data_IF_566529712280
#
_entry.id   IF_566529712280
#
_cell.length_a   1.000
_cell.length_b   1.000
_cell.length_c   1.000
_cell.angle_alpha   90.00
_cell.angle_beta   90.00
_cell.angle_gamma   90.00
#
_symmetry.space_group_name_H-M   'P 1'
#
loop_
_entity.id
_entity.type
_entity.pdbx_description
1 polymer ?
#
# COMPACT_ATOMS: atom_id res chain seq x y z
N UNK A 1 -11.39 7.10 4.05
CA UNK A 1 -10.57 5.89 3.83
C UNK A 1 -10.53 4.69 4.34
N UNK A 2 -10.99 4.08 3.75
CA UNK A 2 -10.82 2.39 4.77
C UNK A 2 -9.69 1.80 4.17
N UNK A 3 -9.12 1.08 5.20
CA UNK A 3 -7.83 -0.54 4.83
C UNK A 3 -7.86 -1.49 6.24
N UNK A 4 -7.79 -2.26 4.85
CA UNK A 4 -8.03 -3.78 5.19
C UNK A 4 -6.55 -4.52 5.04
N UNK A 5 -5.94 -4.66 6.32
CA UNK A 5 -4.76 -5.32 6.12
C UNK A 5 -4.50 -6.84 5.50
N UNK A 6 -3.95 -6.99 4.34
CA UNK A 6 -3.98 -8.26 4.60
C UNK A 6 -2.28 -9.11 4.23
N UNK A 7 -2.30 -9.94 5.76
CA UNK A 7 -1.05 -10.59 6.00
C UNK A 7 -0.77 -11.81 4.92
N UNK A 8 0.77 -11.86 4.42
CA UNK A 8 1.44 -12.85 3.98
C UNK A 8 1.71 -13.81 5.24
N UNK A 9 0.79 -14.74 5.00
CA UNK A 9 0.76 -15.78 6.78
C UNK A 9 1.96 -16.89 6.40
N UNK A 10 2.30 -17.06 5.40
CA UNK A 10 3.35 -18.27 5.22
C UNK A 10 4.61 -18.04 6.33
N UNK A 11 4.85 -16.21 6.43
CA UNK A 11 6.14 -16.32 7.22
C UNK A 11 5.57 -15.82 8.78
N UNK A 12 4.23 -15.78 9.10
CA UNK A 12 3.52 -16.07 10.86
C UNK A 12 3.51 -17.20 10.64
N UNK A 13 3.33 -18.52 9.59
CA UNK A 13 2.98 -19.36 10.30
C UNK A 13 4.35 -20.43 11.16
N UNK A 14 5.47 -20.22 10.18
CA UNK A 14 7.10 -20.40 10.92
C UNK A 14 7.08 -19.87 11.95
N UNK A 15 6.22 -18.85 12.70
CA UNK A 15 6.90 -17.89 13.37
C UNK A 15 8.42 -17.50 13.20
N UNK A 16 8.79 -17.40 12.16
CA UNK A 16 9.97 -16.46 12.00
C UNK A 16 10.17 -15.11 11.53
N UNK A 17 10.19 -14.40 12.53
CA UNK A 17 10.05 -13.12 12.20
C UNK A 17 11.39 -12.65 12.51
N UNK A 18 11.94 -11.70 11.28
CA UNK A 18 13.12 -11.15 10.82
C UNK A 18 13.08 -9.72 11.32
N UNK A 19 13.96 -9.14 12.11
CA UNK A 19 14.17 -8.02 12.64
C UNK A 19 14.06 -6.65 11.40
N UNK A 20 14.47 -7.47 10.23
CA UNK A 20 14.58 -6.00 9.28
C UNK A 20 13.36 -6.07 8.36
N UNK A 21 12.39 -6.75 8.69
CA UNK A 21 10.95 -6.85 8.43
C UNK A 21 10.78 -6.49 6.88
N UNK A 22 11.28 -7.69 6.21
CA UNK A 22 11.33 -7.80 4.81
C UNK A 22 9.57 -8.15 4.71
N UNK A 23 8.87 -8.78 5.56
CA UNK A 23 7.32 -8.85 5.36
C UNK A 23 6.36 -7.82 4.13
N UNK A 24 5.69 -8.67 3.52
CA UNK A 24 5.28 -7.82 2.81
C UNK A 24 3.84 -7.70 3.29
N UNK A 25 3.11 -6.76 3.46
CA UNK A 25 1.87 -6.36 3.58
C UNK A 25 0.95 -5.98 2.41
N UNK A 26 -0.15 -6.58 2.37
CA UNK A 26 -1.06 -6.48 1.19
C UNK A 26 -2.43 -5.41 1.83
N UNK A 27 -2.33 -4.23 1.64
CA UNK A 27 -3.41 -3.82 2.04
C UNK A 27 -4.60 -3.68 0.68
N UNK A 28 -6.17 -3.56 0.86
CA UNK A 28 -6.85 -3.57 0.35
C UNK A 28 -7.64 -1.91 0.64
N UNK A 29 -7.36 -1.26 -0.19
CA UNK A 29 -7.67 0.52 0.25
C UNK A 29 -8.93 1.16 -0.63
N UNK A 30 -9.61 1.24 -0.01
CA UNK A 30 -11.16 2.09 -0.12
C UNK A 30 -11.06 3.80 -0.02
N UNK A 31 -10.69 4.26 -1.15
CA UNK A 31 -10.59 5.35 -1.15
C UNK A 31 -12.14 6.39 -1.24
N UNK A 32 -12.24 7.77 -0.90
CA UNK A 32 -13.31 8.17 -1.34
C UNK A 32 -13.90 8.34 -2.84
N UNK A 33 -12.53 8.74 -3.67
CA UNK A 33 -13.20 8.83 -4.78
C UNK A 33 -12.32 8.00 -5.78
N UNK A 34 -12.83 7.75 -7.16
CA UNK A 34 -11.68 6.70 -7.95
C UNK A 34 -10.11 7.00 -8.52
N UNK A 35 -9.02 6.38 -8.01
CA UNK A 35 -7.59 6.22 -8.03
C UNK A 35 -7.50 6.57 -9.71
N UNK A 36 -7.13 7.70 -9.72
CA UNK A 36 -6.72 7.86 -11.28
C UNK A 36 -5.55 7.50 -11.77
N UNK A 37 -5.46 6.58 -13.22
CA UNK A 37 -4.45 5.60 -13.97
C UNK A 37 -3.13 6.75 -13.37
N UNK A 38 -2.88 8.24 -13.40
CA UNK A 38 -1.60 8.85 -13.53
C UNK A 38 -1.42 8.72 -11.99
N UNK A 39 -2.61 8.87 -11.18
CA UNK A 39 -1.61 8.17 -9.40
C UNK A 39 -1.21 7.46 -9.16
N UNK A 40 -1.81 6.08 -10.04
CA UNK A 40 -1.74 4.85 -9.96
C UNK A 40 0.00 5.03 -9.83
N UNK A 41 0.07 5.26 -11.70
CA UNK A 41 1.40 5.34 -12.10
C UNK A 41 2.70 5.94 -11.00
N UNK A 42 1.99 7.14 -10.42
CA UNK A 42 2.87 7.81 -9.68
C UNK A 42 3.37 7.11 -8.30
N UNK A 43 2.39 6.57 -7.86
CA UNK A 43 2.22 5.76 -6.51
C UNK A 43 3.56 4.15 -6.67
N UNK A 44 3.32 3.75 -8.01
CA UNK A 44 4.48 2.91 -8.18
C UNK A 44 5.41 3.22 -8.89
N UNK A 45 5.89 4.46 -9.47
CA UNK A 45 7.25 5.24 -9.57
C UNK A 45 7.99 5.49 -8.15
N UNK A 46 6.66 5.80 -7.26
CA UNK A 46 7.66 6.13 -5.79
C UNK A 46 7.36 7.42 -5.71
N UNK A 47 6.96 7.82 -4.36
CA UNK A 47 6.29 9.13 -3.77
C UNK A 47 7.18 10.00 -2.71
N UNK A 48 7.94 10.77 -2.73
CA UNK A 48 8.23 11.55 -2.02
C UNK A 48 7.72 12.27 -0.91
N UNK A 49 8.26 12.06 0.40
CA UNK A 49 7.30 12.34 1.52
C UNK A 49 8.04 12.81 2.15
N UNK A 50 7.69 13.79 3.36
CA UNK A 50 8.59 14.54 4.32
C UNK A 50 9.62 13.44 4.83
N UNK A 51 9.32 12.49 5.77
CA UNK A 51 10.42 11.67 6.31
C UNK A 51 11.13 11.09 5.15
N UNK A 52 11.28 10.87 3.84
CA UNK A 52 12.26 10.23 2.89
C UNK A 52 11.09 9.61 1.47
N UNK A 53 11.52 8.98 0.56
CA UNK A 53 11.01 8.17 -0.30
C UNK A 53 10.13 7.18 0.01
N UNK A 54 8.63 6.52 -0.73
CA UNK A 54 8.54 5.35 -0.42
C UNK A 54 7.97 4.56 -2.03
N UNK A 55 8.48 3.79 -1.88
CA UNK A 55 8.14 2.72 -3.03
C UNK A 55 7.33 1.54 -3.05
N UNK A 56 6.64 1.30 -3.80
CA UNK A 56 5.62 0.15 -3.22
C UNK A 56 6.34 -1.12 -3.69
N UNK A 57 5.72 -2.13 -3.15
CA UNK A 57 6.04 -3.71 -4.09
C UNK A 57 5.33 -3.43 -5.39
N UNK A 58 3.87 -3.66 -4.79
CA UNK A 58 2.79 -3.68 -6.31
C UNK A 58 1.97 -2.34 -5.52
N UNK A 59 0.88 -2.13 -6.77
CA UNK A 59 -0.67 -1.93 -6.59
C UNK A 59 -0.78 -1.72 -8.08
N UNK A 60 -2.59 -2.19 -7.75
CA UNK A 60 -3.59 -2.53 -8.94
C UNK A 60 -4.48 -2.69 -8.12
N UNK A 61 -5.45 -2.00 -9.43
CA UNK A 61 -6.98 -2.01 -9.22
C UNK A 61 -7.54 -3.75 -8.72
N UNK A 62 -8.60 -3.56 -7.85
CA UNK A 62 -8.84 -4.54 -7.28
C UNK A 62 -9.86 -5.11 -8.65
N UNK A 63 -9.59 -6.48 -9.36
CA UNK A 63 -10.79 -6.90 -10.34
C UNK A 63 -12.29 -7.13 -9.84
N UNK A 64 -13.24 -6.60 -10.87
CA UNK A 64 -14.33 -6.52 -10.78
C UNK A 64 -14.76 -5.78 -9.39
N UNK A 65 -13.97 -4.54 -9.42
CA UNK A 65 -14.35 -3.89 -8.26
C UNK A 65 -14.43 -2.38 -8.81
N UNK A 66 -15.13 -1.07 -7.94
CA UNK A 66 -14.90 0.37 -8.57
C UNK A 66 -13.27 0.67 -8.72
N UNK A 67 -12.87 1.83 -9.44
CA UNK A 67 -11.45 1.93 -9.26
C UNK A 67 -11.13 3.07 -8.00
N UNK A 68 -11.64 2.79 -7.16
CA UNK A 68 -11.39 3.42 -5.77
C UNK A 68 -10.85 2.56 -4.71
N UNK A 69 -11.40 1.19 -4.94
CA UNK A 69 -10.53 0.23 -4.65
C UNK A 69 -9.43 -0.24 -4.93
N UNK A 70 -8.41 -0.27 -4.39
CA UNK A 70 -7.39 -0.75 -4.63
C UNK A 70 -6.27 -1.65 -3.54
N UNK A 71 -5.26 -2.26 -4.48
CA UNK A 71 -4.47 -3.50 -3.61
C UNK A 71 -3.12 -2.74 -3.73
N UNK A 72 -2.85 -2.91 -2.45
CA UNK A 72 -0.86 -1.70 -2.22
C UNK A 72 -0.43 -3.44 -1.53
N UNK A 73 1.05 -3.36 -1.94
CA UNK A 73 1.41 -4.65 -1.10
C UNK A 73 2.97 -3.46 -0.92
N UNK A 74 3.81 -3.53 -0.01
CA UNK A 74 4.55 -2.91 0.63
C UNK A 74 5.35 -3.55 1.53
N UNK A 75 6.45 -3.29 1.48
CA UNK A 75 7.04 -3.68 2.72
C UNK A 75 8.13 -3.01 3.83
N UNK A 76 7.74 -1.47 3.95
CA UNK A 76 8.22 -0.86 4.58
C UNK A 76 7.10 -0.79 6.18
N UNK A 77 7.69 -1.15 6.91
CA UNK A 77 7.32 -0.54 8.66
C UNK A 77 7.02 0.38 8.76
N UNK A 78 7.29 1.64 8.09
CA UNK A 78 6.71 2.93 8.38
C UNK A 78 5.08 3.43 8.55
N UNK A 79 5.47 4.54 9.37
CA UNK A 79 4.19 4.69 10.46
C UNK A 79 2.84 5.22 9.45
N UNK A 80 1.93 4.47 9.80
CA UNK A 80 0.48 4.84 8.96
C UNK A 80 0.83 5.07 7.05
N UNK A 81 1.94 4.67 6.71
CA UNK A 81 2.43 4.41 5.44
C UNK A 81 1.68 4.45 4.60
N UNK A 82 0.81 3.98 4.55
CA UNK A 82 -0.17 3.89 3.13
C UNK A 82 -0.70 4.92 3.45
N UNK A 83 -1.85 5.10 4.09
CA UNK A 83 -2.57 6.36 4.60
C UNK A 83 -2.06 7.86 3.98
N UNK A 84 -0.59 7.77 4.32
CA UNK A 84 0.22 9.22 4.06
C UNK A 84 0.86 9.22 2.51
N UNK A 85 0.15 7.80 1.43
CA UNK A 85 0.66 7.69 0.43
C UNK A 85 -0.30 8.39 -0.42
N UNK A 86 -1.98 7.80 0.25
CA UNK A 86 -2.71 8.55 -0.49
C UNK A 86 -3.55 10.12 -0.21
N UNK A 87 -3.27 10.64 0.94
CA UNK A 87 -3.61 11.68 1.52
C UNK A 87 -2.29 12.75 0.90
N UNK A 88 -1.10 12.34 0.43
CA UNK A 88 -0.26 12.79 -0.14
C UNK A 88 -0.87 13.30 -1.40
N UNK A 89 -1.62 12.44 -2.74
CA UNK A 89 -2.05 12.65 -3.42
C UNK A 89 -3.33 13.56 -3.41
N UNK A 90 -3.82 14.18 -2.05
CA UNK A 90 -5.62 14.05 -2.03
C UNK A 90 -6.67 13.45 -1.39
N UNK A 91 -6.49 12.15 -1.55
CA UNK A 91 -7.21 11.03 -1.46
C UNK A 91 -7.96 11.15 -0.18
#
# INVERSE_FOLDING_TARGET
MGLLLFTNDGDLARGIMHPSSRIKKTYHVTLDKTLSTSDLGTIRTGIELEDGPVVVDAISYIPEAPHKEVGIEIHTGRNRIVRRIFEHLGY
#
